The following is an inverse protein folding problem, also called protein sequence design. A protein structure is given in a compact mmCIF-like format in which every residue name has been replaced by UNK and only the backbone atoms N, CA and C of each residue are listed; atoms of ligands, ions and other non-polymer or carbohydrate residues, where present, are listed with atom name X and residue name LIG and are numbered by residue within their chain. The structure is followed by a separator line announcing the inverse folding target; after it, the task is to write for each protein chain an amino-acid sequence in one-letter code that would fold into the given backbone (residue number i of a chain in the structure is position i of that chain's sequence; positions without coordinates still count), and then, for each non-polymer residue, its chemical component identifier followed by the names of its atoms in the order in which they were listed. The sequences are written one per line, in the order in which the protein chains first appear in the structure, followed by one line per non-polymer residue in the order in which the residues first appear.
data_IF_752166332821
#
_entry.id   IF_752166332821
#
_cell.length_a   1.000
_cell.length_b   1.000
_cell.length_c   1.000
_cell.angle_alpha   90.00
_cell.angle_beta   90.00
_cell.angle_gamma   90.00
#
_symmetry.space_group_name_H-M   'P 1'
#
loop_
_entity.id
_entity.type
_entity.pdbx_description
1 polymer ?
#
# COMPACT_ATOMS: atom_id res chain seq x y z
N UNK A 1 -1.38 4.61 -19.03
CA UNK A 1 -0.09 5.07 -18.37
C UNK A 1 0.05 3.69 -17.50
N UNK A 2 1.67 3.35 -17.87
CA UNK A 2 2.02 1.90 -17.44
C UNK A 2 3.31 2.72 -16.33
N UNK A 3 3.12 2.49 -15.18
CA UNK A 3 4.05 2.76 -13.89
C UNK A 3 5.02 1.49 -13.38
N UNK A 4 6.47 1.69 -13.71
CA UNK A 4 7.19 0.56 -13.21
C UNK A 4 7.93 1.02 -12.05
N UNK A 5 7.38 -0.01 -11.17
CA UNK A 5 8.40 -0.27 -10.19
C UNK A 5 9.36 -1.21 -9.88
N UNK A 6 10.94 -0.31 -9.54
CA UNK A 6 11.52 -1.89 -9.42
C UNK A 6 11.56 -2.55 -7.77
N UNK A 7 11.03 -3.92 -7.91
CA UNK A 7 10.86 -4.37 -6.21
C UNK A 7 11.82 -4.46 -5.75
N UNK A 8 13.21 -4.22 -6.12
CA UNK A 8 14.26 -4.71 -5.08
C UNK A 8 14.92 -3.22 -4.29
N UNK A 9 14.23 -2.42 -4.50
CA UNK A 9 14.44 -1.19 -3.86
C UNK A 9 13.62 -1.04 -2.39
N UNK A 10 12.64 -1.85 -2.71
CA UNK A 10 11.67 -2.43 -1.51
C UNK A 10 12.08 -3.94 -0.21
N UNK A 11 11.86 -3.59 0.64
CA UNK A 11 11.70 -4.59 1.47
C UNK A 11 10.33 -5.56 1.81
N UNK A 12 9.54 -4.64 1.38
CA UNK A 12 7.98 -5.39 1.85
C UNK A 12 7.29 -4.95 0.55
N UNK A 13 6.31 -5.57 -0.49
CA UNK A 13 5.07 -4.96 -1.27
C UNK A 13 4.24 -5.51 -1.13
N UNK A 14 3.49 -4.83 -1.15
CA UNK A 14 1.69 -4.77 -0.27
C UNK A 14 0.75 -4.30 -1.21
N UNK A 15 0.27 -5.31 -1.74
CA UNK A 15 -1.11 -4.99 -2.55
C UNK A 15 -2.13 -4.82 -1.62
N UNK A 16 -2.87 -3.58 -1.79
CA UNK A 16 -4.31 -2.96 -1.33
C UNK A 16 -5.44 -2.63 -2.35
N UNK A 17 -6.30 -3.74 -1.87
CA UNK A 17 -7.79 -3.66 -2.35
C UNK A 17 -8.97 -2.55 -3.14
N UNK A 18 -9.82 -1.98 -2.92
CA UNK A 18 -10.86 -1.33 -2.76
C UNK A 18 -10.84 -0.74 -1.57
N UNK A 19 -10.66 0.76 -1.53
CA UNK A 19 -10.68 1.43 -0.21
C UNK A 19 -11.69 2.14 -0.35
N UNK A 20 -13.00 1.75 -0.10
CA UNK A 20 -14.55 2.64 -0.84
C UNK A 20 -14.75 3.01 0.59
N UNK A 21 -14.07 4.11 1.09
CA UNK A 21 -13.77 4.99 2.20
C UNK A 21 -13.40 4.87 3.41
N UNK A 22 -12.64 3.67 3.47
CA UNK A 22 -12.01 2.92 4.84
C UNK A 22 -10.71 3.68 5.03
N UNK A 23 -9.96 4.25 5.23
CA UNK A 23 -9.26 4.86 5.14
C UNK A 23 -8.28 4.56 6.82
N UNK A 24 -9.39 4.82 7.88
CA UNK A 24 -9.26 4.14 9.15
C UNK A 24 -8.90 2.79 8.94
N UNK A 25 -9.35 2.12 8.68
CA UNK A 25 -9.18 0.06 9.09
C UNK A 25 -7.63 0.33 7.93
N UNK A 26 -7.37 0.90 6.94
CA UNK A 26 -5.74 0.76 6.55
C UNK A 26 -4.92 1.21 7.22
N UNK A 27 -5.07 2.06 7.56
CA UNK A 27 -4.02 2.54 8.83
C UNK A 27 -3.70 1.96 9.88
N UNK A 28 -4.75 1.27 10.63
CA UNK A 28 -5.12 0.17 11.60
C UNK A 28 -4.39 -0.79 11.09
N UNK A 29 -4.28 -1.18 9.59
CA UNK A 29 -3.88 -2.11 9.38
C UNK A 29 -2.42 -2.31 9.00
N UNK A 30 -2.01 -0.96 8.57
CA UNK A 30 -0.74 -0.70 8.43
C UNK A 30 0.18 -0.45 9.61
N UNK A 31 -0.46 -0.22 10.56
CA UNK A 31 0.06 -0.36 11.84
C UNK A 31 0.25 -1.39 12.74
N UNK A 32 -0.21 -2.39 12.11
CA UNK A 32 -0.19 -3.64 13.01
C UNK A 32 0.89 -4.33 11.69
N UNK A 33 1.04 -3.89 10.94
CA UNK A 33 2.26 -4.83 9.64
C UNK A 33 3.62 -3.81 9.90
N UNK A 34 3.68 -2.96 10.88
CA UNK A 34 5.02 -2.28 11.21
C UNK A 34 5.37 -1.39 10.30
N UNK A 35 4.24 -1.23 8.53
CA UNK A 35 4.74 -0.92 7.56
C UNK A 35 5.45 0.48 7.91
N UNK A 36 6.65 0.55 7.10
CA UNK A 36 7.64 2.05 6.86
C UNK A 36 7.73 2.10 5.43
N UNK A 37 7.25 3.31 5.59
CA UNK A 37 6.49 4.44 4.05
C UNK A 37 8.59 4.57 3.97
N UNK A 38 9.31 4.50 4.02
CA UNK A 38 10.87 4.39 3.62
C UNK A 38 11.25 3.31 2.87
N UNK A 39 10.67 2.08 3.57
CA UNK A 39 11.42 0.70 2.97
C UNK A 39 10.14 -0.14 2.35
N UNK A 40 8.82 0.47 2.68
CA UNK A 40 7.87 -1.06 1.88
C UNK A 40 6.94 -0.30 1.11
N UNK A 41 6.47 -0.84 0.15
CA UNK A 41 6.19 0.09 -0.63
C UNK A 41 4.54 -0.60 -0.56
N UNK A 42 3.24 0.07 -0.95
CA UNK A 42 2.04 0.22 -0.88
C UNK A 42 1.48 0.80 -2.27
N UNK A 43 0.67 -0.62 -2.72
CA UNK A 43 0.46 -0.21 -4.30
C UNK A 43 -1.43 -0.39 -3.57
N UNK A 44 -1.78 0.45 -4.45
CA UNK A 44 -3.92 0.33 -4.48
C UNK A 44 -4.05 0.18 -5.76
N UNK A 45 -4.70 -1.39 -6.28
CA UNK A 45 -5.33 -1.55 -7.29
C UNK A 45 -6.65 -0.18 -7.42
N UNK A 46 -6.87 0.33 -6.91
CA UNK A 46 -7.79 1.59 -7.14
C UNK A 46 -8.94 1.61 -6.99
N UNK A 47 -10.44 2.56 -5.79
CA UNK A 47 -11.48 2.76 -5.93
C UNK A 47 -11.17 3.55 -4.79
N UNK A 48 -10.91 4.65 -5.03
CA UNK A 48 -10.23 5.48 -3.65
C UNK A 48 -11.64 6.77 -3.45
N UNK A 49 -12.60 6.17 -3.92
CA UNK A 49 -13.97 7.14 -4.05
C UNK A 49 -15.51 6.61 -4.05
#
# INVERSE_FOLDING_TARGET
MYQRINGSDWRNIWLMGDLHGCFALLMDRLRQLRFDPWADLLISVGDLI
#
